data_IF_319521893059
#
_entry.id   IF_319521893059
#
_cell.length_a   1.000
_cell.length_b   1.000
_cell.length_c   1.000
_cell.angle_alpha   90.00
_cell.angle_beta   90.00
_cell.angle_gamma   90.00
#
_symmetry.space_group_name_H-M   'P 1'
#
loop_
_entity.id
_entity.type
_entity.pdbx_description
1 polymer ?
#
# COMPACT_ATOMS: atom_id res chain seq x y z
N UNK A 1 -1.05 -2.22 26.68
CA UNK A 1 -2.60 -1.22 26.60
C UNK A 1 -1.34 -0.39 25.48
N UNK A 2 -1.50 -1.40 23.67
CA UNK A 2 -0.99 -0.04 22.50
C UNK A 2 -1.82 0.30 22.10
N UNK A 3 -1.89 2.14 21.96
CA UNK A 3 -2.51 3.02 21.70
C UNK A 3 -2.42 2.89 20.11
N UNK A 4 -3.43 2.63 19.07
CA UNK A 4 -3.56 2.42 17.69
C UNK A 4 -4.22 3.37 17.95
N UNK A 5 -3.70 4.44 18.48
CA UNK A 5 -3.78 5.79 17.03
C UNK A 5 -3.42 5.26 15.50
N UNK A 6 -4.29 6.10 14.84
CA UNK A 6 -4.13 6.09 13.38
C UNK A 6 -3.39 6.99 12.75
N UNK A 7 -2.18 6.36 12.53
CA UNK A 7 -0.65 7.31 12.42
C UNK A 7 -1.77 8.20 11.07
N UNK A 8 -1.47 9.80 11.45
CA UNK A 8 -2.26 10.81 10.47
C UNK A 8 -1.53 10.43 9.07
N UNK A 9 -0.43 10.07 9.09
CA UNK A 9 0.46 9.88 8.12
C UNK A 9 0.64 8.60 6.84
N UNK A 10 -0.48 7.96 7.92
CA UNK A 10 -0.91 6.75 6.99
C UNK A 10 -1.97 5.89 7.64
N UNK A 11 -2.89 6.12 7.03
CA UNK A 11 -4.41 5.74 6.65
C UNK A 11 -4.28 4.71 6.80
N UNK A 12 -3.63 3.46 6.28
CA UNK A 12 -3.50 2.18 6.71
C UNK A 12 -2.93 1.67 7.91
N UNK A 13 -1.98 2.19 8.34
CA UNK A 13 -1.90 1.49 9.94
C UNK A 13 -3.01 1.42 11.09
N UNK A 14 -4.15 2.37 10.72
CA UNK A 14 -5.34 2.13 11.60
C UNK A 14 -5.75 0.68 11.21
N UNK A 15 -5.51 -0.37 10.38
CA UNK A 15 -6.39 -1.16 10.06
C UNK A 15 -5.49 -2.44 9.27
N UNK A 16 -4.17 -2.39 8.91
CA UNK A 16 -3.29 -3.11 8.54
C UNK A 16 -2.13 -2.94 9.48
N UNK A 17 -0.84 -4.09 9.59
CA UNK A 17 -0.15 -3.97 10.49
C UNK A 17 1.14 -3.38 9.19
N UNK A 18 1.62 -2.53 9.54
CA UNK A 18 2.46 -1.67 8.51
C UNK A 18 3.64 -1.31 9.53
N UNK A 19 5.41 -1.71 9.36
CA UNK A 19 6.94 -1.66 9.28
C UNK A 19 7.00 -0.91 8.23
N UNK A 20 7.43 0.53 9.11
CA UNK A 20 8.61 1.32 8.00
C UNK A 20 9.84 0.83 8.41
N UNK A 21 10.41 0.31 7.06
CA UNK A 21 11.24 -0.09 6.92
C UNK A 21 12.98 0.80 6.95
N UNK A 22 12.37 1.91 6.01
CA UNK A 22 13.11 3.07 5.48
C UNK A 22 12.55 4.63 5.25
N UNK A 23 13.02 5.72 5.70
CA UNK A 23 12.78 6.44 5.27
C UNK A 23 13.45 7.77 4.42
N UNK A 24 14.05 8.07 3.46
CA UNK A 24 14.68 9.06 2.92
C UNK A 24 14.22 9.92 2.23
N UNK A 25 15.00 11.53 2.56
CA UNK A 25 14.60 12.27 1.18
C UNK A 25 15.05 11.70 -0.40
N UNK A 26 14.09 12.07 -1.46
CA UNK A 26 14.41 11.27 -2.99
C UNK A 26 15.27 12.07 -3.46
N UNK A 27 15.81 12.56 -4.14
CA UNK A 27 16.25 13.03 -4.98
C UNK A 27 15.92 13.95 -6.28
N UNK A 28 14.45 13.58 -6.04
CA UNK A 28 13.66 14.19 -6.72
C UNK A 28 12.81 15.29 -5.86
N UNK A 29 13.10 16.67 -6.30
CA UNK A 29 12.61 17.66 -4.99
C UNK A 29 11.49 17.94 -4.62
N UNK A 30 11.60 18.14 -3.25
CA UNK A 30 10.05 17.99 -2.68
C UNK A 30 9.45 16.44 -2.35
N UNK A 31 9.92 15.43 -2.44
CA UNK A 31 9.52 13.78 -2.38
C UNK A 31 10.37 13.25 -1.51
N UNK A 32 9.73 12.32 -0.83
CA UNK A 32 10.78 11.49 0.44
C UNK A 32 9.87 10.17 -0.67
N UNK A 33 10.96 9.18 -0.18
CA UNK A 33 11.08 7.42 -0.45
C UNK A 33 11.01 6.71 0.89
N UNK A 34 9.56 6.36 1.36
CA UNK A 34 9.19 5.93 2.31
C UNK A 34 8.68 4.02 1.71
N UNK A 35 9.71 3.11 2.41
CA UNK A 35 9.73 2.10 2.30
C UNK A 35 8.88 1.38 3.53
N UNK A 36 7.42 0.61 3.42
CA UNK A 36 7.23 -0.49 4.30
C UNK A 36 6.75 -1.54 3.91
N UNK A 37 7.04 -2.45 5.12
CA UNK A 37 6.19 -3.90 4.81
C UNK A 37 5.15 -3.91 5.20
N UNK A 38 3.69 -4.17 4.36
CA UNK A 38 2.50 -4.57 4.73
C UNK A 38 2.15 -6.20 5.25
N UNK A 39 1.61 -6.28 6.13
CA UNK A 39 1.01 -7.90 6.10
C UNK A 39 -0.69 -7.58 6.29
N UNK A 40 -0.74 -8.34 5.16
CA UNK A 40 -2.38 -8.39 5.01
C UNK A 40 -2.88 -9.87 5.49
N UNK A 41 -3.89 -10.08 6.61
CA UNK A 41 -4.16 -11.40 6.77
C UNK A 41 -5.20 -12.23 5.22
N UNK A 42 -4.88 -13.43 5.26
CA UNK A 42 -6.30 -14.58 4.20
C UNK A 42 -7.39 -13.60 4.65
N UNK A 43 -8.37 -13.14 3.58
CA UNK A 43 -9.78 -12.64 3.13
C UNK A 43 -9.37 -11.13 3.75
N UNK A 44 -8.58 -10.52 4.44
CA UNK A 44 -8.86 -9.32 4.90
C UNK A 44 -7.95 -8.08 3.18
N UNK A 45 -8.73 -6.99 3.13
CA UNK A 45 -8.33 -6.52 2.47
C UNK A 45 -7.71 -4.49 2.82
N UNK A 46 -7.31 -4.07 2.14
CA UNK A 46 -6.78 -2.89 2.56
C UNK A 46 -7.73 -1.84 3.00
N UNK A 47 -9.00 -1.79 2.24
CA UNK A 47 -9.66 -0.73 1.65
C UNK A 47 -9.38 -0.08 0.50
N UNK A 48 -9.95 0.37 0.16
CA UNK A 48 -10.11 1.93 -1.52
C UNK A 48 -8.85 2.99 -1.05
N UNK A 49 -7.91 2.99 -1.32
CA UNK A 49 -6.92 4.20 -0.94
C UNK A 49 -6.21 4.73 -2.20
N UNK A 50 -5.60 6.07 -1.59
CA UNK A 50 -4.57 6.31 -2.73
C UNK A 50 -3.54 6.78 -1.74
N UNK A 51 -1.87 7.17 -3.13
CA UNK A 51 -1.41 7.46 -2.37
C UNK A 51 -0.79 9.19 -3.56
N UNK A 52 -0.11 10.23 -2.47
CA UNK A 52 0.09 11.53 -3.39
C UNK A 52 1.51 11.01 -4.17
N UNK A 53 1.62 9.95 -4.49
CA UNK A 53 2.94 9.46 -5.30
C UNK A 53 3.25 8.46 -5.99
N UNK A 54 3.94 7.71 -6.96
CA UNK A 54 4.23 6.38 -6.99
C UNK A 54 4.08 5.25 -6.17
N UNK A 55 3.71 4.55 -5.81
CA UNK A 55 4.02 2.83 -4.94
C UNK A 55 4.78 1.90 -5.91
N UNK A 56 5.93 1.43 -5.40
CA UNK A 56 6.70 0.50 -6.45
C UNK A 56 6.73 -0.42 -5.30
N UNK A 57 6.08 -1.51 -5.62
CA UNK A 57 5.72 -2.92 -4.87
C UNK A 57 6.33 -4.10 -5.44
N UNK A 58 6.33 -4.89 -4.29
CA UNK A 58 6.94 -6.48 -4.43
C UNK A 58 6.16 -7.36 -3.46
N UNK A 59 5.48 -8.09 -4.09
CA UNK A 59 5.02 -9.48 -3.34
C UNK A 59 6.41 -10.45 -2.55
N UNK A 60 6.37 -10.29 -1.08
CA UNK A 60 7.08 -11.40 -0.45
C UNK A 60 6.85 -12.50 -0.65
N UNK A 61 5.22 -12.54 0.50
CA UNK A 61 4.53 -13.67 0.71
C UNK A 61 3.24 -13.61 0.31
N UNK A 62 2.49 -14.23 -0.31
CA UNK A 62 1.36 -14.80 -0.52
C UNK A 62 0.35 -14.99 -1.82
N UNK A 63 -0.79 -14.82 -1.85
CA UNK A 63 -1.50 -14.20 -3.24
C UNK A 63 -2.52 -13.22 -2.63
N UNK A 64 -1.99 -12.47 -3.46
CA UNK A 64 -2.86 -10.48 -3.30
C UNK A 64 -3.62 -10.65 -4.59
N UNK A 65 -5.01 -10.09 -4.28
CA UNK A 65 -5.50 -9.77 -5.54
C UNK A 65 -5.64 -8.23 -5.51
N UNK A 66 -5.33 -7.71 -6.80
CA UNK A 66 -4.84 -5.76 -6.54
C UNK A 66 -5.95 -5.80 -7.74
N UNK A 67 -6.98 -4.49 -7.07
CA UNK A 67 -7.72 -4.08 -7.97
C UNK A 67 -7.48 -2.67 -8.55
N UNK A 68 -7.19 -2.42 -9.66
CA UNK A 68 -6.87 -0.90 -9.54
C UNK A 68 -8.11 -0.37 -10.70
N UNK A 69 -8.42 1.50 -10.00
CA UNK A 69 -9.28 1.80 -10.88
C UNK A 69 -9.15 1.75 -12.28
N UNK A 70 -9.70 1.24 -13.34
CA UNK A 70 -10.31 1.42 -14.44
C UNK A 70 -8.90 0.87 -15.06
N UNK A 71 -8.84 -0.53 -14.53
CA UNK A 71 -7.65 -1.69 -14.94
C UNK A 71 -8.09 -2.98 -14.66
N UNK A 72 -7.68 -3.95 -15.35
CA UNK A 72 -8.20 -5.47 -15.21
C UNK A 72 -7.27 -5.77 -13.85
N UNK A 73 -8.07 -6.21 -12.97
CA UNK A 73 -7.52 -7.00 -12.03
C UNK A 73 -6.63 -7.80 -11.90
N UNK A 74 -5.59 -7.61 -11.13
CA UNK A 74 -4.21 -8.76 -10.99
C UNK A 74 -4.55 -9.39 -10.14
N UNK A 75 -3.70 -10.73 -9.89
CA UNK A 75 -3.51 -11.90 -9.55
C UNK A 75 -1.89 -11.93 -9.06
N UNK A 76 -1.72 -11.21 -8.12
CA UNK A 76 -0.35 -11.28 -7.94
C UNK A 76 0.31 -12.34 -6.77
N UNK A 77 1.64 -13.08 -7.00
CA UNK A 77 1.91 -14.01 -5.84
C UNK A 77 3.53 -13.92 -5.54
N UNK A 78 3.97 -14.28 -4.44
CA UNK A 78 5.33 -13.99 -4.41
C UNK A 78 6.89 -14.09 -5.45
N UNK A 79 7.32 -13.30 -5.27
CA UNK A 79 8.16 -12.55 -6.68
C UNK A 79 7.32 -11.59 -7.51
N UNK A 80 6.37 -11.51 -7.43
CA UNK A 80 5.87 -10.50 -8.58
C UNK A 80 6.31 -8.76 -8.58
N UNK A 81 6.37 -7.99 -8.72
CA UNK A 81 6.53 -6.90 -8.92
C UNK A 81 5.06 -6.34 -9.08
N UNK A 82 4.43 -4.89 -9.03
CA UNK A 82 3.43 -3.77 -9.64
C UNK A 82 3.75 -2.12 -9.22
N UNK A 83 3.18 -1.84 -9.81
CA UNK A 83 3.19 -0.16 -9.88
C UNK A 83 1.73 0.60 -9.72
N UNK A 84 1.56 1.09 -9.02
CA UNK A 84 0.21 2.33 -8.77
C UNK A 84 1.17 3.67 -8.85
N UNK A 85 0.49 4.45 -10.01
CA UNK A 85 0.40 5.32 -10.34
C UNK A 85 0.15 6.22 -9.28
N UNK A 86 0.96 7.94 -9.11
CA UNK A 86 -0.20 8.64 -8.37
C UNK A 86 -1.60 9.10 -8.01
N UNK A 87 -2.34 9.00 -7.13
CA UNK A 87 -3.55 9.38 -6.92
C UNK A 87 -4.59 8.32 -7.42
N UNK A 88 -3.74 6.75 -7.72
CA UNK A 88 -4.68 5.92 -8.56
C UNK A 88 -5.47 4.89 -7.28
N UNK A 89 -6.51 4.90 -7.31
CA UNK A 89 -7.59 4.00 -6.22
C UNK A 89 -7.36 2.72 -6.56
N UNK A 90 -6.69 1.94 -5.18
CA UNK A 90 -6.81 0.74 -5.56
C UNK A 90 -6.74 0.00 -4.19
N UNK A 91 -6.90 -1.10 -4.34
CA UNK A 91 -7.54 -2.01 -3.17
C UNK A 91 -6.80 -3.68 -3.46
N UNK A 92 -6.02 -3.72 -2.12
CA UNK A 92 -5.21 -5.30 -2.35
C UNK A 92 -6.08 -6.07 -1.12
N UNK A 93 -6.11 -7.23 -1.70
CA UNK A 93 -6.91 -8.13 -0.86
C UNK A 93 -6.04 -10.09 -1.27
N UNK A 94 -5.82 -10.11 0.41
CA UNK A 94 -4.63 -11.23 0.58
C UNK A 94 -5.97 -12.59 0.17
N UNK A 95 -5.64 -13.23 -0.64
CA UNK A 95 -6.29 -14.78 -1.17
C UNK A 95 -5.33 -15.99 -0.29
N UNK A 96 -4.51 -15.83 0.57
CA UNK A 96 -3.54 -16.60 1.55
C UNK A 96 -2.75 -18.14 0.03
N UNK A 97 -2.20 -18.59 0.34
CA UNK A 97 -2.35 -19.49 1.96
C UNK A 97 -1.57 -18.27 2.72
N UNK A 98 -1.73 -18.09 4.15
CA UNK A 98 -0.97 -17.60 5.11
C UNK A 98 -1.05 -16.06 4.93
N UNK A 99 -0.42 -15.00 6.02
CA UNK A 99 -0.46 -13.41 5.83
C UNK A 99 0.72 -13.26 4.60
N UNK A 100 -0.11 -12.40 4.29
CA UNK A 100 0.21 -11.95 3.16
C UNK A 100 1.27 -10.80 3.21
N UNK A 101 2.47 -11.03 2.35
CA UNK A 101 3.50 -9.55 3.04
C UNK A 101 3.95 -8.80 1.68
N UNK A 102 3.77 -7.92 1.82
CA UNK A 102 3.91 -6.81 0.63
C UNK A 102 4.86 -5.56 0.94
N UNK A 103 6.24 -5.48 0.15
CA UNK A 103 7.39 -4.52 0.23
C UNK A 103 6.94 -3.54 -0.58
N UNK A 104 6.48 -2.46 -0.15
CA UNK A 104 6.01 -1.31 -0.56
C UNK A 104 7.09 0.14 -0.76
N UNK A 105 7.76 0.71 -2.00
CA UNK A 105 8.39 1.66 -1.63
C UNK A 105 7.60 3.02 -2.37
N UNK A 106 7.43 3.80 -1.64
CA UNK A 106 6.18 4.98 -1.94
C UNK A 106 7.42 6.01 -2.13
N UNK A 107 7.04 6.74 -3.30
CA UNK A 107 8.27 8.15 -3.68
C UNK A 107 6.73 9.11 -3.94
N UNK A 108 6.34 9.98 -2.34
CA UNK A 108 5.48 10.90 -1.84
C UNK A 108 5.48 12.21 -1.58
N UNK A 109 4.55 12.69 -1.89
CA UNK A 109 5.27 14.41 -1.43
C UNK A 109 5.43 15.05 0.22
N UNK A 110 6.79 15.46 0.49
CA UNK A 110 7.24 15.64 1.79
C UNK A 110 6.04 16.17 2.60
N UNK A 111 5.83 16.03 3.69
CA UNK A 111 4.45 15.82 4.90
C UNK A 111 3.48 16.02 4.14
N UNK A 112 2.85 15.07 2.79
CA UNK A 112 1.70 15.00 2.75
C UNK A 112 1.59 13.36 3.37
N UNK A 113 0.16 12.62 3.71
CA UNK A 113 0.40 11.07 3.93
C UNK A 113 0.46 10.27 2.81
N UNK A 114 1.31 9.36 3.63
CA UNK A 114 1.79 7.47 2.56
C UNK A 114 0.38 7.33 2.21
N UNK A 115 -0.49 7.21 2.72
CA UNK A 115 -2.15 6.18 1.78
C UNK A 115 -3.25 7.08 2.46
N UNK A 116 -4.02 7.98 2.10
CA UNK A 116 -5.49 8.27 1.96
C UNK A 116 -6.51 7.08 1.48
N UNK A 117 -7.71 7.06 2.55
CA UNK A 117 -8.73 6.49 2.49
C UNK A 117 -9.28 6.89 1.14
N UNK A 118 -9.97 6.57 0.30
CA UNK A 118 -11.40 7.04 -0.32
C UNK A 118 -12.16 5.85 -1.28
N UNK A 119 -13.55 6.16 -1.55
CA UNK A 119 -14.78 5.41 -1.76
C UNK A 119 -14.30 4.56 -2.67
N UNK A 120 -14.93 3.14 -2.58
CA UNK A 120 -14.86 2.80 -3.78
C UNK A 120 -15.06 3.24 -5.00
N UNK A 121 -14.30 2.82 -6.38
CA UNK A 121 -15.16 3.91 -7.43
C UNK A 121 -16.07 3.03 -8.38
N UNK A 122 -17.13 4.04 -8.68
CA UNK A 122 -18.46 3.83 -9.44
C UNK A 122 -18.04 2.29 -10.62
N UNK A 123 -18.81 1.48 -10.82
CA UNK A 123 -18.14 0.47 -11.90
C UNK A 123 -18.68 1.30 -13.16
#
# INVERSE_FOLDING_TARGET
MDDTSADPHDALAGTLKRTEVQHHSSSIPGREIVQVLTEIPVGVQSGWHTHPGEEVGYIVEGTVEMKIAHSPTLELHAGDGFLIPPDTPHNALDLGPGTGHMLSTYVVKIGEPIASFVESPEN
#
